data_IF_303266097775
#
_entry.id   IF_303266097775
#
_cell.length_a   1.000
_cell.length_b   1.000
_cell.length_c   1.000
_cell.angle_alpha   90.00
_cell.angle_beta   90.00
_cell.angle_gamma   90.00
#
_symmetry.space_group_name_H-M   'P 1'
#
loop_
_entity.id
_entity.type
_entity.pdbx_description
1 polymer ?
#
# COMPACT_ATOMS: atom_id res chain seq x y z
N UNK A 1 -22.19 12.27 21.55
CA UNK A 1 -20.47 12.07 21.21
C UNK A 1 -21.21 10.28 21.11
N UNK A 2 -21.21 10.04 20.13
CA UNK A 2 -21.24 8.75 19.80
C UNK A 2 -20.09 7.68 20.09
N UNK A 3 -20.53 6.54 20.94
CA UNK A 3 -19.73 6.23 21.75
C UNK A 3 -18.88 5.12 20.32
N UNK A 4 -18.50 4.83 19.21
CA UNK A 4 -18.45 3.86 18.60
C UNK A 4 -16.65 4.04 18.47
N UNK A 5 -15.91 3.24 18.63
CA UNK A 5 -14.92 2.81 17.73
C UNK A 5 -14.18 1.76 18.70
N UNK A 6 -14.89 0.50 19.75
CA UNK A 6 -13.34 -0.04 20.39
C UNK A 6 -14.15 -1.46 19.75
N UNK A 7 -14.71 -1.63 18.78
CA UNK A 7 -14.81 -3.19 18.25
C UNK A 7 -14.62 -3.38 17.40
N UNK A 8 -14.05 -2.55 16.12
CA UNK A 8 -13.76 -2.73 14.75
C UNK A 8 -12.46 -3.07 14.51
N UNK A 9 -11.74 -4.21 13.52
CA UNK A 9 -10.83 -4.61 13.79
C UNK A 9 -9.53 -3.83 12.74
N UNK A 10 -8.85 -3.84 13.30
CA UNK A 10 -7.68 -2.72 12.99
C UNK A 10 -7.04 -3.59 11.63
N UNK A 11 -6.58 -3.64 11.06
CA UNK A 11 -5.32 -4.12 10.02
C UNK A 11 -4.22 -4.55 10.57
N UNK A 12 -3.58 -5.70 10.48
CA UNK A 12 -2.43 -6.39 11.13
C UNK A 12 -1.16 -5.33 11.03
N UNK A 13 -1.14 -4.90 10.13
CA UNK A 13 0.05 -3.71 9.66
C UNK A 13 -0.08 -2.56 10.19
N UNK A 14 -1.09 -1.95 10.75
CA UNK A 14 -1.05 -0.69 12.02
C UNK A 14 -1.23 -1.23 13.47
N UNK A 15 -1.51 -2.78 13.44
CA UNK A 15 -1.48 -2.91 15.11
C UNK A 15 0.39 -3.06 15.29
N UNK A 16 0.82 -3.69 14.35
CA UNK A 16 1.89 -4.15 14.38
C UNK A 16 3.28 -3.04 14.20
N UNK A 17 2.89 -1.79 13.48
CA UNK A 17 3.66 -0.97 13.68
C UNK A 17 3.15 -0.03 14.94
N UNK A 18 2.11 0.19 15.51
CA UNK A 18 1.57 0.47 16.81
C UNK A 18 2.39 -0.46 18.03
N UNK A 19 2.82 -1.23 18.32
CA UNK A 19 3.44 -2.13 19.16
C UNK A 19 5.31 -1.79 18.57
N UNK A 20 5.47 -1.66 17.95
CA UNK A 20 6.85 -1.30 17.17
C UNK A 20 7.38 -0.16 18.14
N UNK A 21 6.26 1.21 17.59
CA UNK A 21 6.60 2.35 18.31
C UNK A 21 6.78 2.34 19.29
N UNK A 22 5.25 1.76 20.59
CA UNK A 22 5.50 1.53 21.92
C UNK A 22 6.78 1.09 22.41
N UNK A 23 7.01 -0.58 21.89
CA UNK A 23 8.46 -1.03 22.03
C UNK A 23 9.74 0.46 21.89
N UNK A 24 9.48 0.86 20.70
CA UNK A 24 10.60 1.73 21.01
C UNK A 24 10.55 2.73 21.80
N UNK A 25 9.37 3.92 21.78
CA UNK A 25 9.62 4.96 22.03
C UNK A 25 8.95 5.15 23.54
N UNK A 26 7.87 4.20 24.50
CA UNK A 26 7.33 3.62 25.43
C UNK A 26 5.62 4.80 25.13
N UNK A 27 5.30 4.57 26.02
CA UNK A 27 3.50 5.34 26.19
C UNK A 27 3.42 6.55 26.19
N UNK A 28 4.62 6.91 27.09
CA UNK A 28 5.04 8.72 27.50
C UNK A 28 5.61 9.57 26.43
N UNK A 29 4.66 10.51 26.11
CA UNK A 29 4.66 11.29 24.79
C UNK A 29 4.94 10.92 23.12
N UNK A 30 4.23 9.83 23.08
CA UNK A 30 4.47 8.94 22.19
C UNK A 30 4.09 10.08 20.44
N UNK A 31 3.28 11.03 20.85
CA UNK A 31 2.86 11.64 19.79
C UNK A 31 3.81 12.99 19.55
N UNK A 32 4.25 13.26 20.46
CA UNK A 32 5.58 14.39 20.15
C UNK A 32 6.57 13.89 19.22
N UNK A 33 6.97 12.16 20.15
CA UNK A 33 8.50 11.18 19.38
C UNK A 33 8.07 11.16 18.05
N UNK A 34 6.16 10.78 17.72
CA UNK A 34 6.32 10.48 16.39
C UNK A 34 6.30 11.78 15.48
N UNK A 35 6.23 13.13 15.72
CA UNK A 35 6.31 14.16 15.37
C UNK A 35 7.67 14.91 15.25
N UNK A 36 8.27 13.98 15.99
CA UNK A 36 10.30 14.37 15.53
C UNK A 36 10.29 13.37 14.70
N UNK A 37 10.04 12.90 14.29
CA UNK A 37 10.24 11.78 13.29
C UNK A 37 10.09 11.95 11.98
N UNK A 38 11.33 11.97 11.00
CA UNK A 38 11.23 12.54 9.85
C UNK A 38 10.26 11.28 8.65
N UNK A 39 9.91 11.48 7.90
CA UNK A 39 8.86 10.54 6.70
C UNK A 39 10.06 9.59 6.59
N UNK A 40 10.64 9.55 6.15
CA UNK A 40 11.52 8.26 5.84
C UNK A 40 11.86 7.20 6.72
N UNK A 41 11.69 7.96 8.26
CA UNK A 41 12.38 6.52 9.60
C UNK A 41 11.14 6.67 9.80
N UNK A 42 10.05 7.59 10.03
CA UNK A 42 8.57 6.68 10.17
C UNK A 42 7.79 5.75 9.30
N UNK A 43 8.30 6.36 7.44
CA UNK A 43 7.59 4.70 7.02
C UNK A 43 8.84 3.55 6.80
N UNK A 44 10.14 3.40 7.37
CA UNK A 44 11.08 2.74 7.29
C UNK A 44 10.09 2.00 8.41
N UNK A 45 9.80 2.38 9.39
CA UNK A 45 8.67 1.27 10.51
C UNK A 45 7.75 0.82 9.80
N UNK A 46 6.83 1.65 8.91
CA UNK A 46 5.84 1.00 7.99
C UNK A 46 5.94 -0.16 7.24
N UNK A 47 7.10 0.46 6.77
CA UNK A 47 7.72 -0.61 5.70
C UNK A 47 8.44 -2.55 6.57
N UNK A 48 8.53 -2.19 7.85
CA UNK A 48 8.99 -3.15 8.90
C UNK A 48 7.79 -4.22 9.18
N UNK A 49 6.76 -3.49 9.79
CA UNK A 49 5.42 -3.41 10.14
C UNK A 49 4.62 -4.36 8.80
N UNK A 50 4.59 -3.98 7.71
CA UNK A 50 4.15 -4.48 6.41
C UNK A 50 4.62 -5.71 6.39
N UNK A 51 6.34 -5.71 6.75
CA UNK A 51 7.27 -7.08 6.35
C UNK A 51 6.77 -8.53 7.23
N UNK A 52 6.44 -7.81 8.53
CA UNK A 52 6.31 -9.03 9.60
C UNK A 52 5.34 -10.12 8.92
N UNK A 53 4.02 -9.58 8.11
CA UNK A 53 3.55 -10.71 7.41
C UNK A 53 3.76 -11.95 7.15
N UNK A 54 5.48 -11.91 6.63
CA UNK A 54 6.31 -13.40 6.44
C UNK A 54 7.20 -13.64 7.55
N UNK A 55 6.78 -13.00 8.73
CA UNK A 55 7.59 -13.71 9.88
C UNK A 55 7.17 -15.04 10.47
N UNK A 56 5.71 -15.50 9.63
CA UNK A 56 5.03 -17.03 10.78
C UNK A 56 4.28 -16.35 12.24
N UNK A 57 3.83 -15.22 12.45
CA UNK A 57 3.22 -14.51 13.22
C UNK A 57 1.87 -14.34 13.07
N UNK A 58 1.02 -14.56 13.79
CA UNK A 58 -0.83 -13.90 13.74
C UNK A 58 -0.83 -12.80 12.96
N UNK A 59 -1.19 -12.42 12.01
CA UNK A 59 -1.12 -11.53 10.98
C UNK A 59 -2.47 -11.38 10.56
N UNK A 60 -3.48 -11.14 11.31
CA UNK A 60 -4.99 -10.96 11.42
C UNK A 60 -5.32 -9.85 11.73
N UNK A 61 -6.38 -9.13 11.11
CA UNK A 61 -7.24 -8.07 11.43
C UNK A 61 -8.05 -8.22 12.62
N UNK A 62 -7.69 -7.04 14.01
CA UNK A 62 -8.53 -8.13 15.43
C UNK A 62 -8.87 -6.38 16.00
N UNK A 63 -9.64 -6.45 16.83
CA UNK A 63 -9.41 -5.25 17.44
C UNK A 63 -8.52 -5.21 18.68
N UNK A 64 -7.60 -3.74 18.40
CA UNK A 64 -7.08 -3.59 20.07
C UNK A 64 -7.15 -2.35 20.59
N UNK A 65 -7.97 -2.47 21.37
CA UNK A 65 -8.25 -1.16 22.34
C UNK A 65 -7.04 -0.82 23.38
N UNK A 66 -6.49 -1.20 23.51
CA UNK A 66 -5.02 -1.02 24.22
C UNK A 66 -4.16 0.03 23.57
N UNK A 67 -4.35 0.08 22.20
CA UNK A 67 -3.37 0.75 20.99
C UNK A 67 -4.16 1.91 20.90
N UNK A 68 -5.09 2.12 20.59
CA UNK A 68 -6.16 3.06 19.73
C UNK A 68 -5.46 4.34 20.19
N UNK A 69 -5.07 4.63 20.99
CA UNK A 69 -4.69 6.15 21.17
C UNK A 69 -3.02 6.16 20.73
N UNK A 70 -2.80 4.98 19.98
CA UNK A 70 -0.95 5.13 19.01
C UNK A 70 -1.90 5.21 18.07
N UNK A 71 -2.74 3.91 17.57
CA UNK A 71 -3.14 4.60 16.10
C UNK A 71 -3.50 5.41 15.78
N UNK A 72 -4.28 6.15 16.58
CA UNK A 72 -5.16 7.69 16.26
C UNK A 72 -3.72 8.80 16.32
N UNK A 73 -2.75 8.47 16.98
CA UNK A 73 -1.26 9.40 17.16
C UNK A 73 -0.60 9.22 15.45
N UNK A 74 -0.59 8.10 14.88
CA UNK A 74 0.13 7.56 13.60
C UNK A 74 -1.10 8.26 12.64
N UNK A 75 -2.53 7.92 12.65
CA UNK A 75 -3.12 8.07 11.36
C UNK A 75 -2.77 9.80 11.28
N UNK A 76 -3.19 10.47 12.56
CA UNK A 76 -3.09 11.75 12.65
C UNK A 76 -1.48 12.56 12.07
N UNK A 77 -0.34 11.88 12.06
CA UNK A 77 0.87 12.51 11.96
C UNK A 77 1.13 11.86 10.14
N UNK A 78 0.27 10.97 9.96
CA UNK A 78 0.31 10.84 8.07
C UNK A 78 -0.77 11.58 7.69
N UNK A 79 -1.76 12.08 8.02
CA UNK A 79 -2.41 12.96 7.92
C UNK A 79 -2.08 14.87 7.39
N UNK A 80 -0.70 14.75 8.08
CA UNK A 80 -0.14 15.69 8.27
C UNK A 80 1.43 15.59 7.59
N UNK A 81 1.58 15.91 6.12
CA UNK A 81 2.82 15.88 5.22
C UNK A 81 2.13 15.04 4.20
N UNK A 82 3.65 14.82 3.50
CA UNK A 82 3.77 13.83 2.29
C UNK A 82 3.40 12.53 2.60
N UNK A 83 3.31 12.02 3.14
CA UNK A 83 2.77 10.54 3.59
C UNK A 83 1.37 10.17 4.04
N UNK A 84 0.22 11.64 3.92
CA UNK A 84 -0.61 11.73 3.57
C UNK A 84 -1.16 12.07 2.46
N UNK A 85 -0.77 12.53 1.57
CA UNK A 85 -0.89 12.34 0.24
C UNK A 85 -1.30 11.53 -0.51
N UNK A 86 -2.42 11.49 -1.02
CA UNK A 86 -3.19 10.53 -1.87
C UNK A 86 -3.38 10.25 -3.41
N UNK A 87 -2.75 11.40 -3.80
CA UNK A 87 -2.54 11.78 -5.46
C UNK A 87 -1.24 11.05 -5.77
N UNK A 88 -1.76 10.32 -6.75
CA UNK A 88 -0.35 9.81 -7.76
C UNK A 88 0.47 11.15 -8.17
N UNK A 89 1.84 10.63 -7.75
CA UNK A 89 2.54 12.14 -7.88
C UNK A 89 3.66 11.10 -8.68
N UNK A 90 4.08 12.18 -9.93
CA UNK A 90 5.17 11.86 -10.83
C UNK A 90 6.45 13.00 -10.32
N UNK A 91 7.81 12.22 -10.56
CA UNK A 91 8.15 11.10 -10.55
C UNK A 91 7.69 9.93 -9.75
N UNK A 92 7.95 8.75 -10.10
CA UNK A 92 7.33 7.49 -9.52
C UNK A 92 8.73 6.76 -9.42
N UNK A 93 9.30 5.97 -8.43
CA UNK A 93 10.34 4.57 -8.15
C UNK A 93 10.13 3.72 -8.67
N UNK A 94 10.74 3.03 -9.30
CA UNK A 94 11.02 1.59 -9.85
C UNK A 94 12.09 0.81 -10.08
N UNK A 95 12.29 -0.21 -9.00
CA UNK A 95 13.20 -1.43 -9.15
C UNK A 95 12.87 -2.29 -10.17
N UNK A 96 13.57 -2.15 -11.10
CA UNK A 96 13.79 -3.67 -12.10
C UNK A 96 15.26 -4.02 -12.85
N UNK A 97 15.09 -5.02 -13.00
CA UNK A 97 16.54 -5.54 -13.91
C UNK A 97 16.88 -4.92 -15.39
N UNK A 98 15.22 -4.61 -15.87
CA UNK A 98 14.93 -4.21 -17.03
C UNK A 98 14.62 -2.56 -17.15
N UNK A 99 15.47 -1.66 -17.76
CA UNK A 99 14.84 -0.24 -17.65
C UNK A 99 13.90 -0.22 -18.70
N UNK A 100 13.23 -0.94 -19.84
CA UNK A 100 12.47 -1.20 -20.53
C UNK A 100 11.13 -1.03 -20.07
N UNK A 101 10.10 -0.21 -20.28
CA UNK A 101 8.66 -1.08 -19.97
C UNK A 101 8.10 -2.19 -21.06
N UNK A 102 7.65 -2.86 -20.60
CA UNK A 102 6.73 -3.49 -21.42
C UNK A 102 5.72 -3.56 -21.45
N UNK A 103 5.22 -3.60 -22.88
CA UNK A 103 3.43 -3.73 -22.58
C UNK A 103 2.92 -4.13 -21.75
N UNK A 104 2.18 -3.94 -20.68
CA UNK A 104 1.29 -4.43 -19.16
C UNK A 104 0.18 -5.47 -20.16
N UNK A 105 0.62 -6.64 -19.92
CA UNK A 105 -0.72 -7.36 -20.20
C UNK A 105 -1.13 -8.12 -18.65
N UNK A 106 -2.33 -7.36 -18.40
CA UNK A 106 -3.11 -7.61 -17.49
C UNK A 106 -3.64 -8.94 -17.01
N UNK A 107 -3.59 -9.68 -16.17
CA UNK A 107 -4.09 -10.95 -16.13
C UNK A 107 -4.43 -10.98 -14.51
N UNK A 108 -6.44 -11.50 -14.44
CA UNK A 108 -6.77 -12.26 -12.67
C UNK A 108 -5.45 -13.12 -12.35
N UNK A 109 -4.68 -13.04 -11.19
CA UNK A 109 -4.28 -13.94 -10.41
C UNK A 109 -5.46 -15.54 -10.42
N UNK A 110 -4.18 -16.68 -10.40
CA UNK A 110 -4.89 -17.64 -9.86
C UNK A 110 -5.31 -17.66 -8.49
N UNK A 111 -6.38 -18.17 -8.48
CA UNK A 111 -7.13 -18.58 -6.98
C UNK A 111 -6.31 -18.89 -5.86
N UNK A 112 -5.11 -19.71 -6.07
CA UNK A 112 -4.51 -20.18 -5.02
C UNK A 112 -2.82 -19.56 -4.94
N UNK A 113 -2.43 -18.07 -5.25
CA UNK A 113 -1.58 -17.62 -4.99
C UNK A 113 -1.98 -16.97 -3.72
N UNK A 114 0.04 -16.60 -3.28
CA UNK A 114 -0.08 -16.24 -1.79
C UNK A 114 -0.69 -14.50 -1.75
N UNK A 115 -0.50 -14.06 -3.00
CA UNK A 115 -1.42 -12.69 -3.40
C UNK A 115 -2.82 -12.59 -4.00
N UNK A 116 -3.59 -13.19 -3.94
CA UNK A 116 -4.60 -13.17 -5.32
C UNK A 116 -5.29 -11.62 -5.17
N UNK A 117 -5.05 -10.88 -4.29
CA UNK A 117 -5.51 -9.50 -5.10
C UNK A 117 -4.05 -8.56 -5.61
N UNK A 118 -3.60 -8.92 -6.06
CA UNK A 118 -2.95 -8.46 -6.58
C UNK A 118 -2.94 -8.55 -8.42
N UNK A 119 -2.76 -7.70 -9.00
CA UNK A 119 -2.97 -7.40 -11.00
C UNK A 119 -1.87 -8.23 -10.85
N UNK A 120 -1.94 -8.97 -11.61
CA UNK A 120 -0.61 -10.45 -12.45
C UNK A 120 -0.67 -9.64 -13.65
N UNK A 121 0.76 -9.51 -14.15
CA UNK A 121 1.24 -8.77 -15.28
C UNK A 121 1.39 -7.03 -15.41
N UNK A 122 0.95 -6.33 -14.35
CA UNK A 122 1.13 -4.77 -14.09
C UNK A 122 2.61 -4.93 -13.97
N UNK A 123 2.78 -2.98 -14.22
CA UNK A 123 3.93 -2.94 -14.00
C UNK A 123 3.80 -1.96 -12.64
N UNK A 124 4.94 -2.38 -12.05
CA UNK A 124 4.67 -1.48 -10.14
C UNK A 124 6.04 -0.45 -10.47
N UNK A 125 5.33 0.56 -9.35
CA UNK A 125 6.06 1.68 -9.26
C UNK A 125 5.92 2.21 -8.04
N UNK A 126 6.66 2.58 -6.67
CA UNK A 126 6.53 3.56 -5.67
C UNK A 126 6.46 5.19 -5.85
N UNK A 127 5.57 5.75 -4.75
CA UNK A 127 6.34 6.92 -5.00
C UNK A 127 7.54 7.51 -4.02
N UNK A 128 8.63 8.47 -4.44
CA UNK A 128 9.03 9.05 -4.15
C UNK A 128 9.16 10.43 -2.61
N UNK A 129 9.92 9.98 -1.70
CA UNK A 129 9.95 10.89 -0.56
C UNK A 129 10.42 12.16 -0.75
N UNK A 130 10.32 13.30 0.10
CA UNK A 130 10.86 14.02 -0.11
C UNK A 130 12.45 14.33 -0.38
N UNK A 131 13.28 13.58 0.62
CA UNK A 131 14.45 12.94 0.57
C UNK A 131 14.97 12.84 -0.76
N UNK A 132 14.26 12.15 -1.47
CA UNK A 132 14.47 11.03 -2.71
C UNK A 132 14.34 9.71 -2.58
N UNK A 133 14.17 9.30 -1.44
CA UNK A 133 14.08 7.68 -0.99
C UNK A 133 12.97 7.01 -1.61
N UNK A 134 12.68 5.89 -2.07
CA UNK A 134 11.89 5.52 -2.93
C UNK A 134 10.82 4.82 -1.69
N UNK A 135 9.84 4.79 -1.50
CA UNK A 135 8.83 4.14 -0.73
C UNK A 135 9.07 2.46 -0.94
N UNK A 136 10.05 1.85 -1.50
CA UNK A 136 10.35 0.87 -1.94
C UNK A 136 11.70 0.54 -1.25
N UNK A 137 12.38 1.17 -0.90
CA UNK A 137 13.97 0.77 -0.54
C UNK A 137 13.65 0.30 0.45
N UNK A 138 13.41 -0.16 1.47
CA UNK A 138 13.75 -0.69 2.50
C UNK A 138 13.11 -2.32 1.97
N UNK A 139 12.38 -2.12 1.61
CA UNK A 139 12.30 -3.73 1.19
C UNK A 139 12.68 -4.81 0.05
N UNK A 140 12.44 -3.29 -0.61
CA UNK A 140 13.38 -3.82 -1.94
C UNK A 140 15.74 -4.42 -1.43
N UNK A 141 15.86 -3.52 -0.15
CA UNK A 141 17.29 -3.96 -0.18
C UNK A 141 17.73 -5.14 0.39
N UNK A 142 16.44 -5.33 1.78
CA UNK A 142 15.91 -6.61 2.22
C UNK A 142 15.82 -7.50 1.66
N UNK A 143 15.10 -7.60 0.52
CA UNK A 143 14.32 -8.82 0.06
C UNK A 143 15.49 -9.10 -1.18
N UNK A 144 16.17 -8.11 -1.95
CA UNK A 144 17.19 -8.13 -3.04
C UNK A 144 18.12 -8.03 -3.39
N UNK A 145 18.72 -7.11 -2.32
CA UNK A 145 19.50 -6.33 -1.86
C UNK A 145 20.12 -5.67 -2.99
N UNK A 146 21.59 -5.36 -3.70
CA UNK A 146 21.85 -4.63 -5.00
C UNK A 146 21.71 -4.87 -6.02
N UNK A 147 20.96 -6.24 -6.52
CA UNK A 147 20.67 -6.60 -7.46
C UNK A 147 19.69 -6.06 -8.64
N UNK A 148 18.89 -4.85 -8.13
CA UNK A 148 17.75 -3.97 -9.19
C UNK A 148 18.05 -2.81 -8.85
N UNK A 149 18.67 -2.32 -9.83
CA UNK A 149 19.02 -0.72 -10.25
C UNK A 149 17.41 -0.57 -9.87
N UNK A 150 17.62 0.77 -9.67
CA UNK A 150 16.59 1.85 -9.14
C UNK A 150 16.30 2.96 -10.25
N UNK A 151 15.14 3.06 -10.68
CA UNK A 151 14.93 3.79 -12.33
C UNK A 151 13.99 5.26 -11.69
N UNK A 152 13.90 6.13 -11.99
CA UNK A 152 12.89 7.30 -12.01
C UNK A 152 12.06 6.65 -12.66
N UNK A 153 10.88 6.86 -12.90
CA UNK A 153 9.53 6.74 -13.90
C UNK A 153 8.63 8.40 -13.63
N UNK A 154 8.75 8.91 -14.94
CA UNK A 154 7.81 10.11 -15.77
C UNK A 154 6.71 9.76 -15.83
N UNK A 155 5.36 10.50 -15.58
CA UNK A 155 4.37 10.20 -16.42
C UNK A 155 3.70 11.75 -15.90
N UNK A 156 2.33 12.18 -17.08
CA UNK A 156 1.60 13.01 -16.66
C UNK A 156 0.36 12.85 -16.26
N UNK A 157 0.38 12.87 -14.78
CA UNK A 157 -0.93 12.83 -14.26
C UNK A 157 -2.20 13.29 -14.43
N UNK A 158 -2.34 14.26 -15.15
CA UNK A 158 -3.83 14.95 -15.75
C UNK A 158 -5.07 14.46 -16.01
N UNK A 159 -3.94 13.27 -17.31
CA UNK A 159 -4.96 11.90 -18.18
C UNK A 159 -5.52 10.86 -17.73
N UNK A 160 -4.99 10.59 -16.49
CA UNK A 160 -4.97 8.94 -16.20
C UNK A 160 -6.33 8.93 -15.04
N UNK A 161 -6.60 7.78 -15.38
CA UNK A 161 -7.91 7.39 -14.07
C UNK A 161 -6.99 6.46 -13.62
N UNK A 162 -7.11 6.80 -12.46
CA UNK A 162 -6.42 6.32 -11.26
C UNK A 162 -7.65 5.86 -10.27
N UNK A 163 -7.72 4.78 -9.89
CA UNK A 163 -8.19 4.34 -8.34
C UNK A 163 -7.25 4.78 -7.30
N UNK A 164 -7.99 4.87 -6.38
CA UNK A 164 -6.89 4.62 -5.30
C UNK A 164 -7.54 4.25 -3.92
N UNK A 165 -6.87 3.26 -3.30
CA UNK A 165 -7.27 2.46 -2.17
C UNK A 165 -6.36 3.43 -1.03
N UNK A 166 -7.44 4.18 -0.04
CA UNK A 166 -6.78 4.82 1.12
C UNK A 166 -7.30 4.46 2.52
N UNK A 167 -8.23 3.60 1.98
CA UNK A 167 -8.44 2.58 2.87
C UNK A 167 -9.29 1.32 2.52
N UNK A 168 -10.08 0.60 3.93
CA UNK A 168 -10.50 -0.80 3.95
C UNK A 168 -12.27 -0.63 2.96
N UNK A 169 -13.03 0.92 2.92
CA UNK A 169 -13.73 0.89 2.51
C UNK A 169 -13.74 0.98 0.58
N UNK A 170 -12.88 2.13 0.31
CA UNK A 170 -12.26 2.03 -0.94
C UNK A 170 -11.60 0.53 -2.07
N UNK A 171 -11.09 -0.34 -0.86
CA UNK A 171 -10.99 -1.37 -1.69
C UNK A 171 -12.34 -2.41 -2.09
N UNK A 172 -13.49 -2.22 -0.80
CA UNK A 172 -14.66 -2.69 -0.82
C UNK A 172 -15.43 -2.11 -2.14
N UNK A 173 -14.97 -0.59 -2.47
CA UNK A 173 -15.45 -0.26 -3.56
C UNK A 173 -14.86 -0.42 -4.88
N UNK A 174 -13.85 -0.48 -4.60
CA UNK A 174 -13.07 -1.15 -6.53
C UNK A 174 -13.38 -2.66 -6.90
N UNK A 175 -13.76 -3.53 -5.24
CA UNK A 175 -14.61 -5.00 -5.43
C UNK A 175 -15.56 -5.01 -5.95
N UNK A 176 -16.25 -3.73 -5.83
CA UNK A 176 -17.94 -3.88 -5.68
C UNK A 176 -18.12 -3.17 -7.52
N UNK A 177 -17.26 -2.22 -7.94
CA UNK A 177 -17.13 -1.68 -9.46
C UNK A 177 -16.36 -2.94 -10.31
N UNK A 178 -15.47 -3.67 -10.42
CA UNK A 178 -15.18 -4.72 -11.02
C UNK A 178 -14.88 -6.10 -10.20
N UNK A 179 -16.19 -6.90 -9.99
CA UNK A 179 -16.45 -7.61 -8.41
C UNK A 179 -15.80 -9.08 -9.33
N UNK A 180 -15.28 -9.97 -8.68
CA UNK A 180 -14.57 -11.24 -9.30
C UNK A 180 -14.98 -11.94 -8.38
N UNK A 181 -15.51 -13.26 -8.26
CA UNK A 181 -15.59 -14.41 -7.09
C UNK A 181 -14.76 -15.59 -7.17
N UNK A 182 -13.99 -15.68 -6.08
CA UNK A 182 -12.75 -16.87 -6.17
C UNK A 182 -12.87 -17.58 -4.63
N UNK A 183 -12.72 -18.84 -4.76
CA UNK A 183 -13.02 -19.26 -2.80
C UNK A 183 -13.83 -18.40 -2.00
N UNK A 184 -15.10 -18.31 -2.80
CA UNK A 184 -15.67 -18.00 -1.25
C UNK A 184 -15.07 -16.42 -0.90
N UNK A 185 -14.74 -15.79 -1.71
CA UNK A 185 -14.27 -14.12 -1.54
C UNK A 185 -14.71 -13.45 -2.92
N UNK A 186 -14.97 -12.48 -2.29
CA UNK A 186 -14.87 -11.16 -3.46
C UNK A 186 -13.66 -10.46 -3.64
N UNK A 187 -13.16 -10.21 -4.84
CA UNK A 187 -12.28 -9.92 -5.17
C UNK A 187 -12.12 -8.74 -6.13
N UNK A 188 -11.31 -8.24 -6.94
CA UNK A 188 -11.41 -7.34 -7.72
C UNK A 188 -10.76 -8.07 -9.68
N UNK A 189 -12.22 -7.95 -10.58
CA UNK A 189 -11.63 -8.78 -11.90
C UNK A 189 -10.72 -7.68 -12.48
N UNK A 190 -8.86 -7.58 -12.56
CA UNK A 190 -8.15 -6.98 -12.49
C UNK A 190 -8.10 -7.10 -14.09
N UNK A 191 -8.52 -8.04 -14.97
CA UNK A 191 -8.61 -7.60 -16.68
C UNK A 191 -9.65 -6.51 -16.74
N UNK A 192 -10.93 -7.19 -16.36
CA UNK A 192 -11.91 -5.83 -16.31
C UNK A 192 -11.47 -4.33 -15.57
N UNK A 193 -10.59 -4.24 -14.76
CA UNK A 193 -10.17 -3.03 -13.89
C UNK A 193 -9.55 -2.08 -14.88
N UNK A 194 -8.52 -3.15 -15.72
CA UNK A 194 -8.22 -2.64 -16.49
C UNK A 194 -8.69 -1.88 -17.98
N UNK A 195 -9.73 -2.38 -18.40
CA UNK A 195 -10.47 -1.46 -19.46
C UNK A 195 -10.92 -0.22 -19.00
N UNK A 196 -11.04 0.14 -17.85
CA UNK A 196 -11.31 1.47 -17.49
C UNK A 196 -10.96 2.34 -16.62
N UNK A 197 -9.62 1.62 -16.17
CA UNK A 197 -8.07 2.09 -15.07
C UNK A 197 -6.87 2.26 -15.76
N UNK A 198 -5.97 3.17 -15.68
CA UNK A 198 -4.75 3.58 -16.13
C UNK A 198 -3.99 2.54 -14.89
N UNK A 199 -4.76 3.00 -13.85
CA UNK A 199 -3.34 2.49 -12.56
C UNK A 199 -4.73 2.13 -11.39
N UNK A 200 -4.18 1.52 -10.11
CA UNK A 200 -4.57 1.52 -9.36
C UNK A 200 -3.50 1.69 -8.13
N UNK A 201 -3.86 2.89 -7.18
CA UNK A 201 -2.17 3.40 -6.56
C UNK A 201 -2.72 3.18 -4.72
N UNK A 202 -2.41 2.46 -4.25
CA UNK A 202 -2.25 1.82 -2.73
C UNK A 202 -1.58 3.09 -1.97
N UNK A 203 -2.22 3.99 -1.13
CA UNK A 203 -1.78 5.03 -0.39
C UNK A 203 -0.95 4.16 1.23
N UNK A 204 0.11 5.41 1.73
CA UNK A 204 0.26 4.72 2.67
C UNK A 204 -0.81 4.39 4.25
N UNK A 205 -1.64 5.31 3.83
CA UNK A 205 -3.01 5.07 4.67
C UNK A 205 -3.46 3.60 4.16
N UNK A 206 -3.56 3.87 3.71
CA UNK A 206 -4.03 2.05 2.32
C UNK A 206 -3.45 1.22 3.12
N UNK A 207 -2.41 1.12 2.66
CA UNK A 207 -1.41 0.10 3.33
C UNK A 207 -1.28 -0.09 4.74
N UNK A 208 -1.74 0.66 5.55
CA UNK A 208 -1.96 0.69 7.11
C UNK A 208 -2.96 0.06 7.63
N UNK A 209 -4.54 0.47 6.87
CA UNK A 209 -5.87 0.30 7.19
C UNK A 209 -6.82 -0.66 6.45
N UNK A 210 -6.51 -1.27 5.16
CA UNK A 210 -6.49 -1.55 4.29
C UNK A 210 -6.16 -3.16 4.25
N UNK A 211 -4.94 -3.31 4.52
CA UNK A 211 -4.28 -4.93 4.73
C UNK A 211 -5.66 -5.39 5.78
N UNK A 212 -5.28 -6.74 5.19
CA UNK A 212 -6.43 -8.05 5.41
C UNK A 212 -7.50 -7.49 6.58
N UNK A 213 -8.33 -6.31 6.20
CA UNK A 213 -9.68 -6.04 7.17
C UNK A 213 -10.84 -6.38 6.35
N UNK A 214 -11.33 -6.98 6.82
CA UNK A 214 -12.73 -7.67 5.90
C UNK A 214 -13.96 -6.44 5.27
N UNK A 215 -14.54 -6.53 4.23
CA UNK A 215 -15.08 -5.35 4.11
C UNK A 215 -16.28 -6.10 3.63
N UNK A 216 -17.41 -6.07 3.94
CA UNK A 216 -18.68 -6.77 3.22
C UNK A 216 -19.09 -6.15 2.22
N UNK A 217 -19.41 -6.50 1.00
CA UNK A 217 -19.61 -6.19 -0.52
C UNK A 217 -21.20 -7.01 -0.68
N UNK A 218 -21.78 -6.79 -1.61
CA UNK A 218 -22.86 -6.86 -2.41
C UNK A 218 -22.63 -8.20 -3.04
N UNK A 219 -21.19 -8.41 -3.46
CA UNK A 219 -20.58 -9.90 -3.52
C UNK A 219 -20.00 -11.11 -3.46
N UNK A 220 -20.15 -10.80 -1.62
CA UNK A 220 -19.38 -11.43 -0.48
C UNK A 220 -18.35 -10.73 0.20
N UNK A 221 -17.50 -11.16 1.11
CA UNK A 221 -16.46 -10.23 1.77
C UNK A 221 -15.46 -10.30 1.17
N UNK A 222 -15.16 -9.12 1.34
CA UNK A 222 -13.51 -8.74 0.37
C UNK A 222 -12.32 -8.58 1.36
N UNK A 223 -11.25 -8.76 1.38
CA UNK A 223 -10.04 -8.49 2.44
C UNK A 223 -9.20 -8.32 1.71
N UNK A 224 -8.42 -7.19 1.76
CA UNK A 224 -7.19 -7.05 0.95
C UNK A 224 -5.50 -7.43 0.98
N UNK A 225 -5.64 -7.95 0.47
CA UNK A 225 -4.36 -9.15 0.79
C UNK A 225 -2.70 -9.11 -0.55
N UNK A 226 -1.78 -9.02 0.29
CA UNK A 226 -0.47 -9.40 -0.78
C UNK A 226 0.03 -7.90 -0.97
N UNK A 227 -0.07 -6.71 -0.83
CA UNK A 227 0.52 -5.80 -1.33
C UNK A 227 1.46 -5.43 0.44
N UNK A 228 2.60 -5.20 0.35
CA UNK A 228 3.67 -4.79 0.82
C UNK A 228 3.66 -3.60 1.38
N UNK A 229 4.03 -3.17 0.72
CA UNK A 229 4.32 -1.63 0.54
C UNK A 229 3.40 -0.56 -0.16
N UNK A 230 3.17 1.35 0.03
CA UNK A 230 2.79 1.77 -1.03
C UNK A 230 3.48 1.46 -2.49
N UNK A 231 2.08 1.56 -3.23
CA UNK A 231 2.81 0.95 -4.58
C UNK A 231 1.91 1.49 -5.63
N UNK A 232 2.26 1.93 -7.00
CA UNK A 232 1.05 2.00 -7.70
C UNK A 232 1.06 0.58 -9.07
N UNK A 233 0.10 0.30 -9.08
CA UNK A 233 -0.26 -1.01 -10.01
C UNK A 233 -0.42 -0.45 -11.63
N UNK A 234 0.40 0.19 -12.42
CA UNK A 234 -0.05 0.28 -13.76
C UNK A 234 -0.72 -0.86 -14.42
N UNK A 235 -1.86 -0.50 -15.20
CA UNK A 235 -2.69 -1.60 -15.95
C UNK A 235 -2.41 -0.93 -17.13
N UNK A 236 -2.35 0.31 -17.53
CA UNK A 236 -1.76 0.79 -19.27
C UNK A 236 -0.77 2.03 -18.91
N UNK A 237 0.17 1.77 -19.98
CA UNK A 237 1.46 2.81 -19.37
C UNK A 237 0.47 4.32 -20.65
N UNK A 238 0.83 5.38 -19.76
CA UNK A 238 0.29 6.58 -21.08
C UNK A 238 1.63 6.76 -21.88
N UNK A 239 0.95 7.85 -23.07
CA UNK A 239 1.92 7.37 -23.59
C UNK A 239 3.29 8.71 -22.92
N UNK A 240 3.11 9.20 -22.31
CA UNK A 240 4.11 10.43 -21.93
C UNK A 240 4.74 9.18 -20.80
N UNK A 241 4.85 8.10 -20.37
CA UNK A 241 5.41 7.19 -19.65
C UNK A 241 7.15 6.69 -19.93
N UNK A 242 8.06 7.46 -18.96
CA UNK A 242 9.43 7.59 -19.45
C UNK A 242 10.31 7.08 -18.36
N UNK A 243 11.39 6.24 -18.13
CA UNK A 243 11.91 5.90 -17.31
C UNK A 243 13.47 6.11 -17.97
N UNK A 244 13.97 6.70 -16.22
CA UNK A 244 15.38 6.84 -16.21
C UNK A 244 16.06 6.39 -15.55
N UNK A 245 17.42 5.92 -15.38
CA UNK A 245 18.33 5.26 -14.52
C UNK A 245 19.07 6.89 -13.63
N UNK A 246 18.42 5.95 -11.98
CA UNK A 246 18.94 7.40 -10.86
C UNK A 246 20.69 7.00 -10.94
N UNK A 247 21.40 7.69 -11.30
CA UNK A 247 22.64 7.75 -10.92
C UNK A 247 22.83 8.51 -9.49
N UNK A 248 23.61 7.17 -9.03
CA UNK A 248 24.24 7.07 -7.49
C UNK A 248 25.40 7.63 -7.65
#
# INVERSE_FOLDING_TARGET
MADLATDQPRSPVLIELCLLLRDFFGDLDLGARLDDLTDDDLYRHIAFAASLRHSGRDFTARPTPELDHIAVAVLRRLSTGPLGDTSLRSPQARYATDPTPRTIQVADGPASTTAPDKPVGALWTSSILPEGTSMWHWGETAEFGPDRPLFTVTFDPADLRVFTIDSAADYGQLVGRYPRSSDGRAQVCWTRAAEDLDAVHLTVSGLLTAQHVPVATSHGTATFTGWDAESTAWLHLPNAFETTPVTT
#
